data_IF_733665942541
#
_entry.id   IF_733665942541
#
_cell.length_a   1.000
_cell.length_b   1.000
_cell.length_c   1.000
_cell.angle_alpha   90.00
_cell.angle_beta   90.00
_cell.angle_gamma   90.00
#
_symmetry.space_group_name_H-M   'P 1'
#
loop_
_entity.id
_entity.type
_entity.pdbx_description
1 polymer ?
#
# COMPACT_ATOMS: atom_id res chain seq x y z
N UNK A 1 4.98 1.69 -28.49
CA UNK A 1 4.88 2.94 -27.46
C UNK A 1 4.41 3.91 -27.95
N UNK A 2 3.56 3.83 -28.95
CA UNK A 2 2.98 5.14 -30.00
C UNK A 2 1.63 5.89 -29.29
N UNK A 3 1.49 5.31 -27.77
CA UNK A 3 -0.28 5.80 -27.41
C UNK A 3 0.71 6.35 -25.40
N UNK A 4 2.31 6.88 -25.55
CA UNK A 4 2.82 6.50 -24.06
C UNK A 4 2.42 7.86 -23.21
N UNK A 5 1.60 7.60 -22.25
CA UNK A 5 1.10 8.80 -21.79
C UNK A 5 2.12 9.79 -20.50
N UNK A 6 3.59 9.35 -21.31
CA UNK A 6 5.08 10.21 -20.03
C UNK A 6 4.70 9.70 -18.36
N UNK A 7 3.65 8.34 -17.90
CA UNK A 7 3.75 7.92 -16.58
C UNK A 7 3.95 6.70 -16.18
N UNK A 8 5.00 6.18 -15.92
CA UNK A 8 5.32 4.70 -15.32
C UNK A 8 4.82 4.37 -13.87
N UNK A 9 4.51 3.36 -13.99
CA UNK A 9 5.15 2.52 -12.76
C UNK A 9 6.02 1.55 -12.76
N UNK A 10 7.07 1.34 -12.37
CA UNK A 10 7.95 0.59 -11.79
C UNK A 10 7.95 -0.43 -10.72
N UNK A 11 8.20 -1.97 -10.85
CA UNK A 11 7.89 -3.06 -9.48
C UNK A 11 8.76 -4.01 -9.67
N UNK A 12 9.12 -4.99 -8.74
CA UNK A 12 9.50 -5.77 -8.86
C UNK A 12 8.80 -7.31 -8.17
N UNK A 13 9.02 -8.21 -9.60
CA UNK A 13 8.18 -9.53 -9.42
C UNK A 13 8.97 -10.79 -8.95
N UNK A 14 9.07 -11.46 -7.56
CA UNK A 14 9.77 -12.45 -7.42
C UNK A 14 9.30 -13.73 -7.74
N UNK A 15 9.76 -14.21 -8.62
CA UNK A 15 9.13 -16.03 -9.21
C UNK A 15 10.44 -16.73 -8.79
N UNK A 16 10.01 -17.42 -8.11
CA UNK A 16 11.34 -18.13 -7.55
C UNK A 16 12.34 -18.10 -7.12
N UNK A 17 13.72 -18.34 -7.75
CA UNK A 17 14.74 -17.82 -7.82
C UNK A 17 14.98 -16.63 -8.78
N UNK A 18 13.92 -16.27 -9.34
CA UNK A 18 13.74 -15.00 -10.55
C UNK A 18 13.15 -14.01 -10.06
N UNK A 19 14.00 -12.71 -10.04
CA UNK A 19 13.41 -11.30 -10.36
C UNK A 19 12.82 -10.72 -11.51
N UNK A 20 11.74 -10.26 -12.07
CA UNK A 20 10.90 -9.53 -13.28
C UNK A 20 10.72 -8.22 -12.51
N UNK A 21 11.93 -7.42 -13.14
CA UNK A 21 11.61 -6.12 -13.13
C UNK A 21 10.93 -5.54 -14.15
N UNK A 22 10.03 -5.13 -14.32
CA UNK A 22 8.84 -4.60 -15.61
C UNK A 22 8.79 -2.52 -15.19
N UNK A 23 8.72 -2.10 -16.30
CA UNK A 23 8.12 -0.63 -16.54
C UNK A 23 6.47 -1.35 -17.36
N UNK A 24 5.53 -0.23 -16.18
CA UNK A 24 4.45 -0.10 -17.55
C UNK A 24 3.96 1.34 -17.11
N UNK A 25 3.27 1.88 -18.47
CA UNK A 25 2.48 2.70 -18.32
C UNK A 25 1.46 2.84 -17.45
N UNK A 26 1.25 4.03 -17.00
CA UNK A 26 0.38 3.59 -15.57
C UNK A 26 -0.75 4.62 -15.56
N UNK A 27 -1.10 4.62 -16.59
CA UNK A 27 -2.24 5.80 -17.07
C UNK A 27 -2.94 4.48 -18.27
N UNK A 28 -2.39 3.75 -18.99
CA UNK A 28 -2.83 2.77 -20.28
C UNK A 28 -2.73 1.87 -19.64
N UNK A 29 -1.89 1.21 -19.05
CA UNK A 29 -1.60 0.16 -18.33
C UNK A 29 -1.08 -1.21 -19.01
N UNK A 30 -0.41 -0.63 -20.61
CA UNK A 30 0.35 -1.06 -21.24
C UNK A 30 2.16 -1.38 -20.45
N UNK A 31 2.60 -2.75 -20.72
CA UNK A 31 3.90 -3.16 -20.24
C UNK A 31 4.74 -2.55 -21.52
N UNK A 32 5.67 -1.44 -21.14
CA UNK A 32 6.54 -1.01 -21.98
C UNK A 32 7.80 -1.75 -21.76
N UNK A 33 9.06 -2.49 -20.66
CA UNK A 33 9.76 -2.83 -21.11
C UNK A 33 9.50 -4.04 -19.64
N UNK A 34 10.43 -5.47 -19.68
CA UNK A 34 10.54 -5.82 -18.71
C UNK A 34 12.05 -6.46 -18.92
N UNK A 35 12.37 -6.97 -17.52
CA UNK A 35 13.79 -7.99 -17.46
C UNK A 35 13.69 -9.04 -16.43
N UNK A 36 14.37 -9.91 -16.62
CA UNK A 36 14.38 -11.66 -16.05
C UNK A 36 16.09 -11.68 -15.33
N UNK A 37 16.26 -11.26 -14.37
CA UNK A 37 17.37 -11.68 -13.19
C UNK A 37 17.34 -12.64 -12.49
N UNK A 38 18.23 -13.46 -12.75
CA UNK A 38 18.17 -15.24 -12.22
C UNK A 38 19.30 -14.79 -10.62
N UNK A 39 19.00 -13.56 -9.95
CA UNK A 39 19.25 -12.92 -8.50
C UNK A 39 18.14 -11.70 -8.16
N UNK A 40 18.19 -11.80 -6.86
CA UNK A 40 17.94 -10.18 -6.48
C UNK A 40 18.57 -9.13 -6.69
N UNK A 41 17.27 -8.27 -7.26
CA UNK A 41 17.94 -6.84 -7.79
C UNK A 41 18.53 -5.91 -7.31
N UNK A 42 20.01 -5.52 -7.40
CA UNK A 42 20.49 -4.19 -6.69
C UNK A 42 20.30 -3.03 -7.15
N UNK A 43 20.93 -1.76 -7.10
CA UNK A 43 20.29 -0.40 -7.41
C UNK A 43 21.24 -0.50 -8.84
N UNK A 44 22.49 -1.24 -9.36
CA UNK A 44 22.76 -1.27 -10.46
C UNK A 44 22.02 -2.03 -11.41
N UNK A 45 21.77 -3.01 -11.11
CA UNK A 45 20.58 -3.38 -11.95
C UNK A 45 19.12 -2.28 -12.49
N UNK A 46 19.25 -1.77 -11.47
CA UNK A 46 17.61 -0.42 -11.58
C UNK A 46 18.00 0.38 -12.55
N UNK A 47 19.13 0.51 -12.62
CA UNK A 47 19.95 1.65 -13.05
C UNK A 47 20.15 1.28 -14.76
N UNK A 48 20.89 0.18 -15.01
CA UNK A 48 21.10 -0.19 -16.43
C UNK A 48 19.65 -0.54 -16.77
N UNK A 49 18.27 -1.36 -16.35
CA UNK A 49 17.00 -0.98 -16.73
C UNK A 49 16.28 0.29 -16.96
N UNK A 50 17.12 1.16 -16.22
CA UNK A 50 16.26 2.28 -16.94
C UNK A 50 16.64 3.07 -17.51
N UNK A 51 18.22 3.37 -17.66
CA UNK A 51 18.90 3.57 -18.95
C UNK A 51 18.40 2.74 -20.41
N UNK A 52 18.42 1.94 -20.43
CA UNK A 52 17.61 1.51 -21.72
C UNK A 52 16.44 2.07 -21.67
N UNK A 53 15.29 2.03 -20.93
CA UNK A 53 14.10 2.55 -20.68
C UNK A 53 14.37 3.79 -21.07
N UNK A 54 15.22 4.85 -20.72
CA UNK A 54 15.56 6.06 -21.55
C UNK A 54 15.86 6.17 -22.35
N UNK A 55 17.02 5.61 -23.16
CA UNK A 55 17.56 5.36 -24.67
C UNK A 55 16.19 5.44 -25.45
N UNK A 56 15.60 4.35 -25.17
CA UNK A 56 14.12 3.78 -25.84
C UNK A 56 13.23 4.60 -26.10
N UNK A 57 13.29 5.98 -25.09
CA UNK A 57 12.18 7.27 -25.24
C UNK A 57 13.09 8.00 -25.72
N UNK A 58 14.08 7.80 -25.48
CA UNK A 58 15.18 9.30 -26.87
C UNK A 58 14.81 9.07 -27.85
N UNK A 59 15.50 7.74 -28.34
CA UNK A 59 15.03 6.92 -29.84
C UNK A 59 13.59 7.53 -30.79
N UNK A 60 12.52 7.72 -29.83
CA UNK A 60 11.28 8.09 -30.19
C UNK A 60 10.58 9.63 -29.67
N UNK A 61 11.68 10.54 -29.37
CA UNK A 61 11.41 11.81 -29.00
C UNK A 61 10.27 11.88 -28.01
N UNK A 62 10.33 10.96 -27.12
CA UNK A 62 9.67 11.02 -25.81
C UNK A 62 10.16 11.31 -24.62
N UNK A 63 9.33 12.05 -23.67
CA UNK A 63 9.74 12.37 -22.22
C UNK A 63 8.98 11.80 -20.75
N UNK A 64 9.76 11.44 -20.21
CA UNK A 64 9.12 10.96 -18.80
C UNK A 64 8.95 11.90 -18.27
N UNK A 65 7.12 11.87 -18.32
CA UNK A 65 6.59 13.33 -16.31
C UNK A 65 6.79 12.95 -15.59
N UNK A 66 6.52 11.78 -14.86
CA UNK A 66 6.84 10.82 -13.89
C UNK A 66 6.60 9.30 -13.31
N UNK A 67 7.17 9.22 -12.13
CA UNK A 67 7.26 7.44 -12.23
C UNK A 67 6.89 7.47 -10.91
N UNK A 68 5.96 6.39 -10.41
CA UNK A 68 5.48 5.71 -9.26
C UNK A 68 6.33 4.72 -8.88
N UNK A 69 6.53 4.08 -7.68
CA UNK A 69 7.11 2.85 -7.48
C UNK A 69 6.45 2.40 -6.19
N UNK A 70 6.29 1.31 -5.66
CA UNK A 70 5.79 0.65 -4.01
C UNK A 70 6.53 1.21 -2.94
N UNK A 71 7.72 1.85 -2.88
CA UNK A 71 8.72 2.85 -1.91
C UNK A 71 9.72 1.84 -1.55
N UNK A 72 10.33 1.13 -2.48
CA UNK A 72 11.79 0.50 -2.33
C UNK A 72 12.66 1.19 -2.49
N UNK A 73 13.86 0.68 -1.40
CA UNK A 73 14.92 2.03 -1.24
C UNK A 73 15.58 1.76 -2.60
N UNK A 74 15.81 0.66 -3.35
CA UNK A 74 16.58 0.08 -4.95
C UNK A 74 16.20 1.14 -6.04
N UNK A 75 15.17 1.96 -5.91
CA UNK A 75 14.73 2.79 -7.02
C UNK A 75 15.05 4.60 -6.98
N UNK A 76 15.06 5.04 -5.41
CA UNK A 76 15.59 6.43 -5.26
C UNK A 76 16.49 7.03 -6.25
N UNK A 77 17.43 6.61 -6.16
CA UNK A 77 19.21 6.84 -6.33
C UNK A 77 19.13 6.11 -8.35
N UNK A 78 18.65 5.39 -8.45
CA UNK A 78 18.57 5.07 -9.93
C UNK A 78 17.64 6.19 -11.14
N UNK A 79 16.43 6.63 -10.32
CA UNK A 79 15.61 7.66 -10.67
C UNK A 79 16.24 9.03 -10.80
N UNK A 80 17.39 9.43 -9.81
CA UNK A 80 17.77 10.82 -10.16
C UNK A 80 18.82 10.49 -10.82
N UNK A 81 19.54 9.45 -10.79
CA UNK A 81 20.83 9.30 -12.15
C UNK A 81 20.88 9.63 -13.53
N UNK A 82 19.41 8.65 -13.85
CA UNK A 82 19.20 8.32 -15.03
C UNK A 82 17.92 9.26 -15.81
N UNK A 83 17.31 10.06 -14.99
CA UNK A 83 15.88 10.78 -15.47
C UNK A 83 16.29 12.05 -14.85
N UNK A 84 17.14 12.46 -14.00
CA UNK A 84 17.18 13.57 -12.95
C UNK A 84 16.17 14.03 -12.20
N UNK A 85 16.94 14.85 -11.08
CA UNK A 85 15.98 15.54 -9.84
C UNK A 85 14.68 16.02 -10.41
N UNK A 86 14.02 16.03 -11.35
CA UNK A 86 13.12 17.35 -12.15
C UNK A 86 12.04 16.06 -12.59
N UNK A 87 12.26 14.85 -12.65
CA UNK A 87 11.02 13.95 -12.85
C UNK A 87 10.25 13.34 -11.37
N UNK A 88 9.05 13.97 -10.97
CA UNK A 88 8.47 13.44 -9.95
C UNK A 88 8.20 12.06 -9.67
N UNK A 89 9.01 11.65 -8.41
CA UNK A 89 8.54 10.80 -8.25
C UNK A 89 8.04 10.28 -6.59
N UNK A 90 6.81 9.85 -7.32
CA UNK A 90 5.34 9.45 -6.74
C UNK A 90 5.85 7.71 -5.96
N UNK A 91 5.60 7.65 -4.86
CA UNK A 91 5.75 6.44 -4.25
C UNK A 91 4.26 6.28 -3.81
N UNK A 92 3.95 4.75 -4.25
CA UNK A 92 2.75 4.19 -4.83
C UNK A 92 1.92 4.29 -2.52
N UNK A 93 0.66 5.10 -2.87
CA UNK A 93 -0.37 5.55 -1.36
C UNK A 93 -0.51 4.20 -0.86
N UNK A 94 -1.40 3.08 -2.02
CA UNK A 94 -1.55 1.89 -1.32
C UNK A 94 -0.68 1.01 -0.34
N UNK A 95 0.99 1.33 -0.87
CA UNK A 95 2.07 0.53 0.04
C UNK A 95 2.14 1.31 1.17
N UNK A 96 2.12 2.29 1.47
CA UNK A 96 2.23 3.10 2.63
C UNK A 96 1.12 3.31 3.11
N UNK A 97 -0.18 3.72 2.97
CA UNK A 97 -1.27 3.10 3.58
C UNK A 97 -1.58 2.01 4.19
N UNK A 98 -1.15 0.88 3.44
CA UNK A 98 -0.70 -0.50 3.73
C UNK A 98 -0.04 -0.75 5.17
N UNK A 99 1.23 -0.17 5.28
CA UNK A 99 2.17 -0.53 6.16
C UNK A 99 1.56 0.22 7.61
N UNK A 100 1.05 1.57 7.52
CA UNK A 100 0.33 1.87 8.85
C UNK A 100 -0.84 1.02 9.19
N UNK A 101 -1.49 0.99 8.10
CA UNK A 101 -2.67 -0.18 8.61
C UNK A 101 -2.35 -1.29 9.47
N UNK A 102 -1.01 -1.82 9.09
CA UNK A 102 -0.21 -3.13 9.22
C UNK A 102 -0.12 -2.92 11.01
N UNK A 103 0.64 -1.29 11.32
CA UNK A 103 1.00 -0.51 12.44
C UNK A 103 -0.30 -0.60 13.56
N UNK A 104 -1.02 0.30 12.90
CA UNK A 104 -2.73 0.00 13.47
C UNK A 104 -3.17 -1.60 13.98
N UNK A 105 -3.10 -2.22 13.39
CA UNK A 105 -3.71 -3.34 13.60
C UNK A 105 -2.91 -4.24 14.25
N UNK A 106 -1.46 -4.14 14.51
CA UNK A 106 -0.32 -4.96 15.80
C UNK A 106 -0.80 -3.87 17.23
N UNK A 107 -1.05 -2.67 17.07
CA UNK A 107 -1.36 -1.89 18.66
C UNK A 107 -2.70 -2.39 18.91
N UNK A 108 -4.11 -2.43 18.23
CA UNK A 108 -4.94 -3.14 18.56
C UNK A 108 -5.19 -4.43 19.16
N UNK A 109 -4.06 -5.66 18.20
CA UNK A 109 -3.62 -6.54 19.01
C UNK A 109 -3.05 -6.60 20.54
N UNK A 110 -2.05 -5.66 20.81
CA UNK A 110 -1.44 -5.53 21.68
C UNK A 110 -2.28 -5.25 23.06
N UNK A 111 -3.17 -4.15 22.67
CA UNK A 111 -4.13 -3.61 23.33
C UNK A 111 -4.91 -4.80 23.82
N UNK A 112 -5.23 -5.59 23.35
CA UNK A 112 -5.95 -6.89 23.14
C UNK A 112 -5.45 -8.12 24.48
N UNK A 113 -3.67 -7.95 24.22
CA UNK A 113 -3.17 -8.89 24.72
C UNK A 113 -3.37 -8.27 26.44
N UNK A 114 -2.57 -6.98 26.68
CA UNK A 114 -2.97 -6.57 27.58
C UNK A 114 -4.14 -6.45 28.78
N UNK A 115 -5.38 -6.20 27.70
CA UNK A 115 -6.79 -6.81 28.41
C UNK A 115 -6.96 -8.10 28.66
N UNK A 116 -6.20 -8.85 27.90
CA UNK A 116 -6.33 -10.58 28.63
C UNK A 116 -5.54 -10.72 29.56
N UNK A 117 -3.94 -9.70 29.73
CA UNK A 117 -3.24 -9.95 31.09
C UNK A 117 -3.81 -9.45 32.36
N UNK A 118 -4.96 -8.58 32.22
CA UNK A 118 -6.00 -8.63 33.33
C UNK A 118 -6.82 -8.90 33.52
N UNK A 119 -6.89 -10.28 33.11
CA UNK A 119 -8.20 -11.16 33.41
C UNK A 119 -8.05 -11.31 34.64
N UNK A 120 -8.96 -11.20 35.93
CA UNK A 120 -8.67 -11.85 37.20
C UNK A 120 -9.24 -13.32 37.55
N UNK A 121 -8.00 -13.77 37.88
CA UNK A 121 -7.93 -15.11 38.55
C UNK A 121 -9.15 -15.58 39.37
N UNK A 122 -10.04 -16.77 39.33
CA UNK A 122 -11.10 -17.00 39.94
C UNK A 122 -10.84 -17.98 40.45
N UNK A 123 -10.60 -18.27 41.49
CA UNK A 123 -10.63 -20.03 42.77
C UNK A 123 -11.12 -20.31 42.46
N UNK A 124 -11.19 -21.55 42.78
CA UNK A 124 -12.57 -23.20 43.13
C UNK A 124 -13.02 -22.53 44.66
N UNK A 125 -14.02 -22.52 44.59
CA UNK A 125 -14.91 -22.37 45.84
C UNK A 125 -16.04 -22.35 45.66
N UNK A 126 -17.41 -22.08 47.18
CA UNK A 126 -18.44 -21.59 47.00
C UNK A 126 -18.05 -20.29 46.40
N UNK A 127 -19.88 -20.16 45.78
CA UNK A 127 -19.96 -18.37 45.30
C UNK A 127 -19.83 -17.39 46.21
N UNK A 128 -19.32 -16.63 46.62
CA UNK A 128 -19.46 -15.63 47.35
C UNK A 128 -19.77 -14.73 46.77
N UNK A 129 -20.56 -13.24 46.74
CA UNK A 129 -20.69 -11.79 46.38
C UNK A 129 -19.36 -11.34 45.83
N UNK A 130 -18.25 -11.62 46.21
CA UNK A 130 -16.86 -10.99 45.60
C UNK A 130 -16.45 -11.99 44.59
N UNK A 131 -16.72 -12.94 44.85
CA UNK A 131 -16.73 -13.95 43.95
C UNK A 131 -17.61 -14.06 42.06
N UNK A 132 -18.99 -13.34 42.37
CA UNK A 132 -19.74 -13.08 41.53
C UNK A 132 -19.51 -11.96 40.88
N UNK A 133 -18.79 -10.67 41.34
CA UNK A 133 -18.85 -9.47 40.93
C UNK A 133 -17.05 -10.15 40.14
N UNK A 134 -16.27 -10.48 40.72
CA UNK A 134 -14.90 -10.97 39.96
C UNK A 134 -15.39 -12.19 38.27
N UNK A 135 -16.43 -12.56 38.23
CA UNK A 135 -17.08 -13.62 37.61
C UNK A 135 -17.62 -12.66 36.57
N UNK A 136 -18.73 -11.54 36.88
CA UNK A 136 -19.06 -10.48 35.99
C UNK A 136 -18.07 -9.82 35.38
N UNK A 137 -17.11 -9.31 36.04
CA UNK A 137 -15.64 -8.71 35.38
C UNK A 137 -15.04 -9.36 34.54
N UNK A 138 -14.68 -10.69 34.65
CA UNK A 138 -14.14 -11.62 33.63
C UNK A 138 -14.54 -11.57 32.53
N UNK A 139 -15.82 -11.77 32.81
CA UNK A 139 -16.92 -11.61 31.69
C UNK A 139 -17.36 -10.81 30.60
N UNK A 140 -16.86 -9.43 31.19
CA UNK A 140 -16.83 -8.04 30.33
C UNK A 140 -15.75 -8.10 29.77
N UNK A 141 -14.83 -8.08 30.50
CA UNK A 141 -12.97 -8.51 29.87
C UNK A 141 -13.12 -8.93 28.59
N UNK A 142 -13.40 -10.35 28.49
CA UNK A 142 -13.93 -11.49 27.46
C UNK A 142 -14.61 -10.93 26.47
N UNK A 143 -15.63 -10.53 26.81
CA UNK A 143 -16.05 -9.97 25.39
C UNK A 143 -15.75 -9.00 24.76
N UNK A 144 -15.21 -7.74 25.76
CA UNK A 144 -14.37 -6.96 24.63
C UNK A 144 -13.62 -6.98 24.44
N UNK A 145 -12.59 -8.39 24.39
CA UNK A 145 -11.33 -8.92 24.14
C UNK A 145 -11.81 -8.92 22.25
N UNK A 146 -13.04 -10.24 22.51
CA UNK A 146 -13.75 -11.12 21.48
C UNK A 146 -14.14 -9.69 20.55
N UNK A 147 -14.93 -8.83 20.90
CA UNK A 147 -15.72 -7.65 20.28
C UNK A 147 -14.20 -6.52 19.44
N UNK A 148 -13.07 -6.73 20.02
CA UNK A 148 -12.13 -5.65 19.39
C UNK A 148 -11.35 -6.85 18.72
N UNK A 149 -11.56 -8.19 18.46
CA UNK A 149 -10.72 -9.25 17.53
C UNK A 149 -11.72 -9.27 16.77
N UNK A 150 -12.95 -9.39 16.50
CA UNK A 150 -14.27 -9.27 15.35
C UNK A 150 -13.69 -8.19 14.51
N UNK A 151 -14.07 -6.62 15.12
CA UNK A 151 -14.08 -5.65 14.53
C UNK A 151 -13.04 -4.99 14.32
N UNK A 152 -12.09 -5.62 14.56
CA UNK A 152 -10.43 -5.19 13.98
C UNK A 152 -10.35 -4.41 12.81
N UNK A 153 -11.31 -4.71 11.73
CA UNK A 153 -11.14 -4.54 10.42
C UNK A 153 -11.72 -2.44 10.48
N UNK A 154 -12.30 -2.14 11.12
CA UNK A 154 -13.26 -0.65 11.66
C UNK A 154 -11.66 0.05 11.67
N UNK A 155 -10.75 -0.57 12.46
CA UNK A 155 -9.65 0.58 12.98
C UNK A 155 -9.11 1.23 11.57
N UNK A 156 -9.15 0.80 10.30
CA UNK A 156 -8.13 0.86 9.18
C UNK A 156 -9.05 1.04 8.68
N UNK A 157 -10.22 0.76 8.20
CA UNK A 157 -11.51 0.49 7.26
C UNK A 157 -11.30 2.47 6.50
N UNK A 158 -11.31 2.76 5.05
CA UNK A 158 -11.39 4.09 5.22
C UNK A 158 -12.61 4.91 5.13
N UNK A 159 -13.84 4.45 5.04
CA UNK A 159 -15.05 4.54 4.77
C UNK A 159 -15.71 3.75 5.82
N UNK A 160 -16.73 4.82 6.62
CA UNK A 160 -17.38 3.84 8.08
C UNK A 160 -18.44 3.84 8.12
N UNK A 161 -20.14 3.28 7.53
CA UNK A 161 -21.05 3.46 7.89
C UNK A 161 -21.20 3.93 8.83
N UNK A 162 -22.52 4.60 9.06
CA UNK A 162 -23.12 5.20 10.80
C UNK A 162 -22.80 3.84 11.90
N UNK A 163 -23.67 2.46 11.35
CA UNK A 163 -23.90 1.47 12.44
C UNK A 163 -21.93 1.11 12.73
N UNK A 164 -21.07 1.12 11.64
CA UNK A 164 -19.81 0.85 12.18
C UNK A 164 -19.04 1.74 12.92
N UNK A 165 -19.16 3.21 13.04
CA UNK A 165 -19.03 3.94 13.66
C UNK A 165 -19.57 3.97 15.41
N UNK A 166 -20.41 3.58 14.96
CA UNK A 166 -21.91 3.95 16.46
C UNK A 166 -21.03 1.87 16.97
N UNK A 167 -20.97 1.27 16.51
CA UNK A 167 -20.08 -0.41 16.97
C UNK A 167 -18.51 -0.15 17.66
N UNK A 168 -18.15 1.25 16.41
CA UNK A 168 -16.13 1.48 17.03
C UNK A 168 -16.55 2.33 18.47
N UNK A 169 -17.32 3.10 18.72
CA UNK A 169 -17.36 4.09 20.02
C UNK A 169 -17.44 2.99 20.49
N UNK A 170 -18.76 2.28 20.66
CA UNK A 170 -18.71 0.57 21.45
C UNK A 170 -17.55 0.18 22.13
N UNK A 171 -17.00 -0.27 21.28
CA UNK A 171 -15.79 -0.85 21.71
C UNK A 171 -14.25 -0.34 22.21
N UNK A 172 -14.62 0.99 21.83
CA UNK A 172 -13.06 1.83 22.35
C UNK A 172 -13.77 2.53 23.32
N UNK A 173 -14.86 2.32 24.17
CA UNK A 173 -15.51 2.87 25.21
C UNK A 173 -14.31 2.01 26.35
N UNK A 174 -13.80 3.28 27.24
CA UNK A 174 -12.94 3.31 28.11
C UNK A 174 -11.17 2.78 27.74
N UNK A 175 -11.15 2.73 26.29
CA UNK A 175 -10.08 2.47 25.63
C UNK A 175 -9.59 3.90 24.87
N UNK A 176 -8.69 4.94 25.37
CA UNK A 176 -8.39 6.22 25.10
C UNK A 176 -7.75 6.05 23.61
N UNK A 177 -6.20 5.30 24.53
CA UNK A 177 -5.40 4.88 23.05
C UNK A 177 -5.49 4.55 21.52
N UNK A 178 -7.21 3.60 21.92
CA UNK A 178 -7.46 3.13 20.22
C UNK A 178 -8.55 4.18 19.70
N UNK A 179 -9.13 5.32 20.47
CA UNK A 179 -9.89 5.85 19.49
C UNK A 179 -9.07 7.48 19.13
N UNK A 180 -7.59 7.68 19.78
CA UNK A 180 -6.60 7.89 19.03
C UNK A 180 -6.02 7.41 17.98
N UNK A 181 -5.88 5.97 18.31
CA UNK A 181 -5.43 5.65 16.99
C UNK A 181 -6.66 5.66 15.63
N UNK A 182 -7.81 5.70 15.75
CA UNK A 182 -8.43 5.94 14.70
C UNK A 182 -8.86 7.17 14.20
N UNK A 183 -8.61 8.09 15.34
CA UNK A 183 -8.69 9.68 14.48
C UNK A 183 -7.15 9.91 13.48
N UNK A 184 -5.96 9.06 14.26
CA UNK A 184 -4.96 9.15 13.26
C UNK A 184 -5.09 8.63 11.96
N UNK A 185 -5.93 7.52 11.63
CA UNK A 185 -5.53 7.07 10.69
C UNK A 185 -6.76 7.80 9.96
N UNK A 186 -8.11 8.55 10.47
CA UNK A 186 -8.67 9.09 9.49
C UNK A 186 -8.23 10.44 9.04
N UNK A 187 -7.12 10.92 10.06
CA UNK A 187 -6.43 12.18 9.35
C UNK A 187 -5.00 11.77 8.29
N UNK A 188 -4.80 10.54 8.39
CA UNK A 188 -3.67 9.77 7.31
C UNK A 188 -4.86 9.76 6.10
N UNK A 189 -5.44 9.44 6.17
CA UNK A 189 -6.54 9.28 5.08
C UNK A 189 -7.12 10.56 3.98
N UNK A 190 -7.40 11.41 5.04
CA UNK A 190 -6.99 12.74 4.74
C UNK A 190 -6.25 13.61 4.39
N UNK A 191 -4.70 13.01 4.04
CA UNK A 191 -3.49 13.66 4.12
C UNK A 191 -3.51 13.57 1.53
N UNK A 192 -4.68 12.34 1.51
CA UNK A 192 -4.90 11.73 0.57
C UNK A 192 -6.03 12.72 -0.61
N UNK A 193 -6.22 13.31 0.02
CA UNK A 193 -7.16 13.67 -0.52
C UNK A 193 -7.03 14.81 -2.08
N UNK A 194 -7.84 14.55 -3.06
CA UNK A 194 -6.94 15.08 -4.20
C UNK A 194 -7.92 16.50 -4.34
N UNK A 195 -8.59 17.03 -3.24
CA UNK A 195 -9.04 18.69 -3.03
C UNK A 195 -7.57 19.16 -2.60
N UNK A 196 -6.55 18.42 -1.66
CA UNK A 196 -5.62 19.20 -1.04
C UNK A 196 -4.47 19.23 -2.43
N UNK A 197 -3.82 20.43 -1.49
CA UNK A 197 -2.29 20.53 -2.27
C UNK A 197 -1.39 19.95 -1.79
N UNK A 198 -0.31 20.03 -2.06
CA UNK A 198 0.41 18.83 -1.48
C UNK A 198 1.51 19.81 -0.21
N UNK A 199 1.59 20.95 -0.47
CA UNK A 199 1.92 22.13 0.82
C UNK A 199 0.64 21.93 1.93
N UNK A 200 -0.29 21.89 1.83
CA UNK A 200 -1.15 21.27 2.91
C UNK A 200 -1.51 20.23 3.11
N UNK A 201 -0.86 19.21 2.71
CA UNK A 201 -1.21 17.85 2.95
C UNK A 201 0.02 17.63 3.74
N UNK A 202 1.07 18.70 3.43
CA UNK A 202 2.56 18.70 4.59
C UNK A 202 2.23 19.26 5.60
N UNK A 203 1.63 20.48 5.40
CA UNK A 203 1.48 20.91 6.98
C UNK A 203 0.82 20.11 7.80
N UNK A 204 -0.46 19.25 7.10
CA UNK A 204 -1.05 18.26 8.16
C UNK A 204 -0.85 17.13 8.70
N UNK A 205 0.50 16.84 7.89
CA UNK A 205 1.20 15.92 8.33
C UNK A 205 1.91 16.75 9.03
N UNK A 206 2.99 17.48 8.65
CA UNK A 206 3.59 17.77 10.11
C UNK A 206 2.78 17.95 11.15
N UNK A 207 1.75 18.60 11.76
CA UNK A 207 0.64 18.76 12.63
C UNK A 207 0.67 16.91 13.36
N UNK A 208 0.32 16.03 12.28
CA UNK A 208 -0.47 15.27 12.38
C UNK A 208 1.31 14.18 13.40
N UNK A 209 2.08 14.20 13.04
CA UNK A 209 3.46 14.14 13.00
C UNK A 209 3.51 14.15 14.77
N UNK A 210 3.60 15.85 15.44
CA UNK A 210 3.76 16.73 16.22
C UNK A 210 2.84 15.81 17.00
N UNK A 211 1.32 15.48 16.91
CA UNK A 211 0.03 14.88 17.20
C UNK A 211 1.00 13.21 17.96
N UNK A 212 1.44 12.73 16.99
CA UNK A 212 1.71 11.15 17.08
C UNK A 212 2.62 11.23 18.11
N UNK A 213 4.04 12.48 18.22
CA UNK A 213 5.25 12.48 18.98
C UNK A 213 4.68 12.78 20.29
N UNK A 214 3.85 13.37 20.72
CA UNK A 214 3.48 13.79 22.27
C UNK A 214 3.35 12.25 23.32
N UNK A 215 3.05 11.16 21.91
CA UNK A 215 2.50 9.96 22.85
C UNK A 215 4.01 8.89 22.50
N UNK A 216 4.79 8.53 23.17
CA UNK A 216 5.64 7.73 23.58
C UNK A 216 5.65 6.30 22.51
N UNK A 217 4.30 5.66 23.09
CA UNK A 217 3.95 4.55 22.80
C UNK A 217 3.35 4.64 21.27
N UNK A 218 2.33 5.75 20.87
CA UNK A 218 2.04 5.35 19.68
C UNK A 218 2.92 5.88 18.59
N UNK A 219 4.20 6.88 18.74
CA UNK A 219 5.34 7.00 18.23
C UNK A 219 6.05 5.69 17.72
N UNK A 220 6.07 5.15 18.72
CA UNK A 220 7.03 3.54 18.26
C UNK A 220 6.19 2.78 16.95
N UNK A 221 5.39 2.91 17.52
CA UNK A 221 3.64 2.19 16.69
C UNK A 221 4.04 2.48 15.49
N UNK A 222 3.66 3.70 15.11
CA UNK A 222 3.73 4.65 13.80
C UNK A 222 4.68 5.18 13.20
N UNK A 223 5.96 4.60 13.85
CA UNK A 223 7.01 5.23 12.88
C UNK A 223 6.99 5.18 11.66
N UNK A 224 6.43 4.84 10.76
CA UNK A 224 6.65 4.54 9.84
C UNK A 224 5.55 6.37 8.91
N UNK A 225 4.84 7.19 10.18
CA UNK A 225 4.28 8.14 9.55
C UNK A 225 5.31 9.26 9.84
N UNK A 226 6.72 8.68 10.22
CA UNK A 226 7.92 9.76 10.11
C UNK A 226 8.76 9.73 8.72
N UNK A 227 8.38 8.30 7.85
CA UNK A 227 9.21 8.07 6.74
C UNK A 227 9.28 9.21 5.92
N UNK A 228 9.98 9.29 4.92
CA UNK A 228 10.18 10.11 3.54
C UNK A 228 9.59 9.60 2.98
N UNK A 229 8.84 8.54 2.79
CA UNK A 229 7.99 8.08 1.89
C UNK A 229 6.99 8.20 2.12
N UNK A 230 6.53 8.71 3.21
CA UNK A 230 5.05 9.26 2.86
C UNK A 230 4.82 10.74 2.66
N UNK A 231 6.17 11.73 2.10
CA UNK A 231 5.93 12.80 1.76
C UNK A 231 5.88 12.53 0.63
N UNK A 232 7.15 11.66 -0.17
CA UNK A 232 6.81 11.13 -1.88
C UNK A 232 5.52 10.58 -2.22
N UNK A 233 4.47 9.63 -1.20
CA UNK A 233 3.45 9.60 -1.78
C UNK A 233 2.64 10.87 -1.54
N UNK A 234 2.53 12.00 -1.57
CA UNK A 234 1.59 13.04 -1.82
C UNK A 234 2.47 13.55 -2.97
N UNK A 235 2.83 13.17 -3.83
CA UNK A 235 3.68 14.21 -5.17
C UNK A 235 1.89 14.33 -5.82
N UNK A 236 1.75 13.32 -6.10
CA UNK A 236 0.60 13.04 -7.17
C UNK A 236 -0.71 14.42 -7.21
N UNK A 237 -0.29 14.89 -5.60
CA UNK A 237 -1.21 16.00 -5.41
C UNK A 237 -1.66 17.00 -6.14
N UNK A 238 0.31 17.57 -6.97
CA UNK A 238 0.31 18.59 -7.52
C UNK A 238 0.17 18.57 -8.78
N UNK A 239 -0.28 17.22 -9.36
CA UNK A 239 0.20 16.71 -10.77
C UNK A 239 -1.37 15.89 -11.02
N UNK A 240 -2.55 16.08 -11.37
CA UNK A 240 -3.74 15.66 -12.28
C UNK A 240 -3.05 14.01 -12.93
N UNK A 241 -2.81 14.17 -13.18
CA UNK A 241 -1.75 13.40 -14.46
C UNK A 241 -1.25 12.35 -13.64
N UNK A 242 -0.26 12.40 -12.92
CA UNK A 242 0.41 11.65 -11.65
C UNK A 242 -0.48 10.50 -11.05
N UNK A 243 -0.18 9.44 -11.47
CA UNK A 243 -1.16 8.25 -10.52
C UNK A 243 -0.88 8.06 -9.40
N UNK A 244 -1.85 8.24 -7.83
CA UNK A 244 -1.30 7.78 -6.42
C UNK A 244 -0.96 6.33 -6.47
N UNK A 245 -0.80 5.79 -7.43
CA UNK A 245 -1.00 4.04 -7.34
C UNK A 245 -0.16 3.33 -8.10
N UNK A 246 0.78 2.64 -8.08
CA UNK A 246 1.38 1.60 -9.03
C UNK A 246 0.52 0.04 -9.59
N UNK A 247 -0.86 0.66 -9.17
CA UNK A 247 -1.74 -0.58 -9.92
C UNK A 247 -1.84 -0.36 -11.30
N UNK A 248 -0.80 -0.15 -12.30
CA UNK A 248 -0.75 -0.70 -13.73
C UNK A 248 0.18 -1.82 -13.65
N UNK A 249 1.06 -1.71 -13.33
CA UNK A 249 1.83 -2.95 -12.44
C UNK A 249 1.80 -3.67 -11.92
N UNK A 250 1.01 -3.68 -10.84
CA UNK A 250 0.73 -4.89 -10.06
C UNK A 250 -0.24 -5.55 -10.44
N UNK A 251 -1.16 -5.12 -11.73
CA UNK A 251 -2.10 -6.26 -12.57
C UNK A 251 -1.60 -6.75 -13.56
N UNK A 252 -0.34 -6.63 -14.24
CA UNK A 252 0.92 -7.05 -14.60
C UNK A 252 1.19 -8.31 -14.13
N UNK A 253 1.95 -8.00 -12.96
CA UNK A 253 2.36 -8.94 -11.61
C UNK A 253 1.14 -9.65 -11.65
N UNK A 254 -0.30 -9.41 -11.62
CA UNK A 254 -1.32 -10.22 -10.91
C UNK A 254 -1.18 -11.50 -12.34
N UNK A 255 -1.44 -10.99 -13.19
CA UNK A 255 -1.47 -12.03 -14.77
C UNK A 255 -0.69 -13.16 -14.92
N UNK A 256 0.60 -12.38 -14.35
CA UNK A 256 1.94 -13.32 -14.56
C UNK A 256 1.94 -14.74 -13.04
N UNK A 257 1.38 -14.23 -12.00
CA UNK A 257 1.08 -14.99 -10.78
C UNK A 257 0.25 -16.29 -10.98
N UNK A 258 -0.40 -15.31 -11.97
CA UNK A 258 -2.18 -16.70 -12.10
C UNK A 258 -1.74 -17.68 -13.70
N UNK A 259 -0.85 -17.08 -14.13
CA UNK A 259 -0.12 -18.03 -15.35
C UNK A 259 0.75 -18.92 -14.91
N UNK A 260 1.33 -18.44 -13.72
CA UNK A 260 2.13 -19.43 -13.15
C UNK A 260 1.32 -20.55 -12.28
N UNK A 261 0.88 -20.27 -11.71
CA UNK A 261 -0.10 -21.02 -10.67
C UNK A 261 -1.21 -21.83 -11.43
N UNK A 262 -1.43 -22.00 -12.69
CA UNK A 262 -2.84 -22.57 -13.44
C UNK A 262 -2.23 -23.52 -14.78
N UNK A 263 -0.91 -23.58 -15.69
CA UNK A 263 -0.82 -23.92 -16.50
C UNK A 263 0.57 -24.86 -16.91
N UNK A 264 2.05 -24.64 -16.26
CA UNK A 264 3.04 -24.76 -16.12
C UNK A 264 3.59 -24.31 -15.01
N UNK A 265 4.46 -25.45 -14.10
CA UNK A 265 5.22 -25.14 -13.47
C UNK A 265 6.19 -24.92 -13.36
N UNK A 266 7.00 -24.56 -15.01
CA UNK A 266 8.21 -25.17 -15.23
C UNK A 266 8.70 -23.30 -15.00
N UNK A 267 9.55 -22.86 -14.50
CA UNK A 267 10.24 -21.42 -13.89
C UNK A 267 11.77 -21.53 -14.22
N UNK A 268 12.13 -21.25 -15.77
CA UNK A 268 13.24 -21.32 -16.44
C UNK A 268 13.25 -19.87 -16.63
N UNK A 269 14.48 -19.34 -16.72
CA UNK A 269 14.33 -17.57 -17.44
C UNK A 269 13.86 -17.46 -18.66
N UNK A 270 14.41 -18.32 -19.80
CA UNK A 270 13.75 -18.56 -21.27
C UNK A 270 11.92 -18.68 -20.95
N UNK A 271 11.71 -19.14 -20.19
CA UNK A 271 10.16 -19.67 -19.94
C UNK A 271 9.62 -18.58 -19.72
N UNK A 272 10.12 -17.68 -18.63
CA UNK A 272 9.40 -16.53 -18.09
C UNK A 272 9.27 -14.98 -19.07
N UNK A 273 10.61 -15.25 -19.95
CA UNK A 273 10.53 -14.05 -21.09
C UNK A 273 10.03 -14.41 -21.53
N UNK A 274 9.82 -15.52 -22.39
CA UNK A 274 8.99 -15.37 -23.25
C UNK A 274 7.60 -15.78 -23.24
N UNK A 275 6.86 -15.83 -22.16
CA UNK A 275 5.33 -15.67 -21.35
C UNK A 275 5.24 -14.13 -21.04
N UNK A 276 6.17 -13.71 -20.92
CA UNK A 276 6.18 -11.91 -21.08
C UNK A 276 5.53 -11.17 -22.74
N UNK A 277 7.00 -11.90 -22.91
CA UNK A 277 6.68 -11.24 -24.54
C UNK A 277 5.42 -11.80 -25.04
N UNK A 278 4.78 -13.00 -24.88
CA UNK A 278 3.82 -13.33 -25.27
C UNK A 278 2.65 -12.59 -25.22
N UNK A 279 2.47 -12.09 -23.85
CA UNK A 279 1.61 -11.49 -22.89
C UNK A 279 1.74 -10.27 -23.62
N UNK A 280 2.68 -9.58 -23.80
CA UNK A 280 2.94 -7.88 -24.47
C UNK A 280 2.22 -8.66 -25.89
N UNK A 281 2.47 -9.21 -26.52
CA UNK A 281 2.10 -9.66 -27.88
C UNK A 281 0.54 -9.06 -28.21
N UNK A 282 0.25 -9.77 -26.81
CA UNK A 282 -1.36 -10.19 -27.15
C UNK A 282 -2.02 -8.82 -26.56
N UNK A 283 -0.87 -7.73 -25.75
CA UNK A 283 -2.14 -6.67 -25.42
C UNK A 283 -1.62 -5.68 -26.83
N UNK A 284 -0.87 -5.90 -27.83
CA UNK A 284 -0.67 -5.31 -28.58
C UNK A 284 -1.83 -5.50 -29.97
N UNK A 285 -2.17 -6.78 -29.59
CA UNK A 285 -3.11 -7.27 -31.04
C UNK A 285 -4.40 -7.17 -30.24
N UNK A 286 -4.63 -6.90 -29.20
CA UNK A 286 -5.95 -6.63 -28.97
C UNK A 286 -5.83 -5.48 -28.00
N UNK A 287 -6.34 -4.47 -28.39
CA UNK A 287 -6.07 -2.98 -28.01
C UNK A 287 -7.55 -2.91 -26.81
N UNK A 288 -8.99 -3.39 -27.51
CA UNK A 288 -9.82 -3.92 -26.87
C UNK A 288 -10.14 -4.26 -25.17
N UNK A 289 -8.54 -4.97 -25.05
CA UNK A 289 -8.68 -6.01 -23.64
C UNK A 289 -7.98 -5.01 -22.60
N UNK A 290 -7.32 -3.32 -23.28
CA UNK A 290 -7.00 -2.51 -22.22
C UNK A 290 -8.38 -1.50 -22.13
N UNK A 291 -9.51 -1.43 -22.69
CA UNK A 291 -10.03 -0.20 -22.77
C UNK A 291 -11.07 -0.92 -21.85
N UNK A 292 -11.15 -2.35 -22.41
CA UNK A 292 -12.07 -2.85 -20.93
C UNK A 292 -11.48 -3.40 -19.62
N UNK A 293 -10.13 -2.95 -19.51
CA UNK A 293 -9.96 -3.05 -18.10
C UNK A 293 -9.61 -1.46 -17.79
N UNK A 294 -9.80 -0.72 -18.22
CA UNK A 294 -9.71 0.82 -18.10
C UNK A 294 -11.21 1.03 -17.75
N UNK A 295 -11.91 0.99 -18.67
CA UNK A 295 -13.17 0.89 -18.65
C UNK A 295 -13.80 0.13 -17.04
N UNK A 296 -13.49 -1.20 -16.84
CA UNK A 296 -13.40 -1.47 -15.44
C UNK A 296 -13.25 -0.68 -14.26
N UNK A 297 -11.99 -0.10 -14.24
CA UNK A 297 -11.59 0.62 -13.38
C UNK A 297 -12.20 2.17 -13.14
N UNK A 298 -12.59 2.56 -14.18
CA UNK A 298 -13.25 4.14 -14.34
C UNK A 298 -14.45 3.47 -13.34
N UNK A 299 -15.79 2.74 -13.79
CA UNK A 299 -16.43 2.29 -12.93
C UNK A 299 -16.35 1.56 -11.75
N UNK A 300 -15.24 1.20 -11.05
CA UNK A 300 -14.35 1.13 -9.69
C UNK A 300 -14.40 2.80 -8.62
N UNK A 301 -14.07 3.60 -9.35
CA UNK A 301 -13.77 4.68 -9.00
C UNK A 301 -14.69 6.08 -8.94
N UNK A 302 -15.90 5.61 -9.67
CA UNK A 302 -17.39 6.00 -10.00
C UNK A 302 -18.07 5.76 -8.62
N UNK A 303 -17.93 4.23 -8.06
CA UNK A 303 -18.75 3.22 -7.35
C UNK A 303 -18.07 3.42 -6.00
N UNK A 304 -17.02 4.06 -5.69
CA UNK A 304 -16.24 3.85 -4.41
C UNK A 304 -16.25 5.50 -4.14
#
# INVERSE_FOLDING_TARGET
MANFSGYIAADELYDGPYCVLSIVDNRNFQRLLYEVLDHDPTEEDITRFFQRFQEALTARGLCLRGITTDGSALYPTPIVEVFGSSVPHQICQFHVLAELNKAVLKAVAQVRRDLKATLPKIGRGRPSAAHRRLAARKKRIEAKIADLFEHRPLFVQRHLSPAERQTLQRITRGLPALRTLRQIMDQAYGLFDRRCRTETALAKLARLRQRVARFKHLRQTLKKLFSPNLEKALTFLDDSLLPATSNAVERGNRRHRKMQKTVYRVRTQQTIRCRIALDMQCDLQAPARHQTTAALHQQRCETG
#
